data_IF_128619444384
#
_entry.id   IF_128619444384
#
_cell.length_a   1.000
_cell.length_b   1.000
_cell.length_c   1.000
_cell.angle_alpha   90.00
_cell.angle_beta   90.00
_cell.angle_gamma   90.00
#
_symmetry.space_group_name_H-M   'P 1'
#
loop_
_entity.id
_entity.type
_entity.pdbx_description
1 polymer ?
#
# COMPACT_ATOMS: atom_id res chain seq x y z
N UNK A 1 -19.53 -25.23 -24.58
CA UNK A 1 -19.41 -24.30 -23.51
C UNK A 1 -17.47 -25.05 -23.44
N UNK A 2 -16.79 -23.84 -23.40
CA UNK A 2 -15.00 -24.03 -22.62
C UNK A 2 -15.07 -22.89 -22.08
N UNK A 3 -15.23 -23.81 -20.46
CA UNK A 3 -14.45 -22.41 -19.91
C UNK A 3 -12.70 -22.38 -19.64
N UNK A 4 -13.25 -20.97 -20.22
CA UNK A 4 -11.32 -20.70 -19.87
C UNK A 4 -10.96 -19.89 -18.23
N UNK A 5 -10.25 -21.21 -18.22
CA UNK A 5 -9.45 -21.41 -16.76
C UNK A 5 -8.37 -20.09 -16.99
N UNK A 6 -8.50 -18.96 -16.45
CA UNK A 6 -7.27 -18.16 -16.40
C UNK A 6 -5.76 -19.17 -16.32
N UNK A 7 -4.86 -19.19 -16.92
CA UNK A 7 -3.57 -19.65 -16.53
C UNK A 7 -2.80 -19.06 -15.65
N UNK A 8 -2.47 -20.20 -14.48
CA UNK A 8 -1.67 -19.57 -13.42
C UNK A 8 -0.11 -19.89 -13.76
N UNK A 9 0.05 -19.07 -14.92
CA UNK A 9 1.96 -19.13 -15.10
C UNK A 9 2.65 -17.92 -15.73
N UNK A 10 1.93 -16.68 -14.83
CA UNK A 10 2.65 -15.38 -15.41
C UNK A 10 2.49 -13.75 -14.61
N UNK A 11 2.55 -14.41 -12.97
CA UNK A 11 3.09 -13.60 -12.08
C UNK A 11 4.41 -13.15 -12.12
N UNK A 12 4.55 -12.04 -12.90
CA UNK A 12 5.51 -10.88 -12.48
C UNK A 12 7.17 -11.24 -12.30
N UNK A 13 7.89 -11.81 -13.23
CA UNK A 13 9.09 -11.62 -13.09
C UNK A 13 9.27 -9.75 -13.77
N UNK A 14 8.71 -8.88 -12.47
CA UNK A 14 9.13 -7.34 -12.70
C UNK A 14 10.44 -7.57 -11.74
N UNK A 15 12.01 -6.86 -12.54
CA UNK A 15 12.91 -7.02 -12.00
C UNK A 15 12.89 -5.86 -10.35
N UNK A 16 12.45 -6.91 -9.64
CA UNK A 16 12.71 -6.23 -8.20
C UNK A 16 13.86 -6.23 -7.57
N UNK A 17 14.55 -5.48 -7.21
CA UNK A 17 15.36 -5.36 -6.45
C UNK A 17 15.15 -4.50 -4.67
N UNK A 18 14.33 -5.67 -3.56
CA UNK A 18 14.29 -5.16 -2.34
C UNK A 18 15.46 -4.05 -1.99
N UNK A 19 14.49 -2.98 -1.60
CA UNK A 19 15.31 -1.63 -0.20
C UNK A 19 15.90 -3.49 0.56
N UNK A 20 17.16 -4.05 0.73
CA UNK A 20 17.24 -5.04 1.62
C UNK A 20 18.11 -4.62 2.73
N UNK A 21 18.73 -3.18 2.49
CA UNK A 21 19.65 -2.91 3.74
C UNK A 21 19.87 -1.50 3.40
N UNK A 22 19.39 -0.24 4.39
CA UNK A 22 19.48 0.93 4.34
C UNK A 22 21.11 1.55 5.55
N UNK A 23 22.19 1.74 5.04
CA UNK A 23 23.08 1.99 5.70
C UNK A 23 23.72 1.10 6.30
N UNK A 24 23.62 -0.31 5.72
CA UNK A 24 24.19 -1.55 6.44
C UNK A 24 23.11 -2.01 7.38
N UNK A 25 22.35 -1.86 7.46
CA UNK A 25 21.01 -1.98 8.48
C UNK A 25 20.33 -2.68 7.91
N UNK A 26 19.47 -4.07 7.78
CA UNK A 26 18.19 -4.55 6.99
C UNK A 26 17.30 -3.23 7.44
N UNK A 27 16.52 -2.82 6.13
CA UNK A 27 15.60 -2.49 6.07
C UNK A 27 14.09 -2.51 6.66
N UNK A 28 14.02 -3.81 6.67
CA UNK A 28 13.02 -4.09 8.07
C UNK A 28 13.14 -3.76 9.34
N UNK A 29 14.26 -3.25 10.12
CA UNK A 29 14.25 -2.92 11.29
C UNK A 29 14.21 -1.22 11.27
N UNK A 30 13.96 -1.09 10.03
CA UNK A 30 13.73 0.50 9.92
C UNK A 30 12.40 0.80 10.08
N UNK A 31 11.51 -0.26 9.16
CA UNK A 31 10.45 -0.23 8.65
C UNK A 31 9.49 -0.80 10.11
N UNK A 32 9.73 -1.65 10.82
CA UNK A 32 9.68 -1.88 12.37
C UNK A 32 9.59 -0.35 13.26
N UNK A 33 10.73 0.37 13.60
CA UNK A 33 10.83 1.63 14.59
C UNK A 33 9.87 2.61 13.88
N UNK A 34 9.36 3.10 12.05
CA UNK A 34 8.66 3.80 11.46
C UNK A 34 7.07 3.33 12.24
N UNK A 35 7.05 2.40 12.30
CA UNK A 35 5.63 1.98 12.73
C UNK A 35 5.27 1.81 14.29
N UNK A 36 6.48 2.33 14.81
CA UNK A 36 5.74 2.33 16.35
C UNK A 36 5.77 3.28 17.25
N UNK A 37 5.90 4.45 15.64
CA UNK A 37 5.55 6.17 15.93
C UNK A 37 4.71 6.35 14.84
N UNK A 38 4.16 5.25 14.19
CA UNK A 38 2.98 5.05 13.33
C UNK A 38 1.64 6.55 13.45
N UNK A 39 0.93 6.09 14.30
CA UNK A 39 -0.27 6.78 14.77
C UNK A 39 0.11 8.22 15.31
N UNK A 40 1.56 8.82 15.15
CA UNK A 40 2.02 10.02 15.52
C UNK A 40 1.91 10.62 14.31
N UNK A 41 2.70 9.93 13.19
CA UNK A 41 3.36 10.75 12.07
C UNK A 41 2.15 10.43 11.17
N UNK A 42 1.30 9.54 11.16
CA UNK A 42 -0.34 9.35 10.32
C UNK A 42 -0.86 10.70 10.34
N UNK A 43 -0.90 11.07 8.71
CA UNK A 43 -1.45 12.87 8.26
C UNK A 43 -1.29 13.30 9.03
N UNK A 44 0.17 13.48 9.37
CA UNK A 44 0.42 14.73 10.11
C UNK A 44 1.21 16.07 9.46
N UNK A 45 0.35 17.12 9.30
CA UNK A 45 1.34 18.24 8.75
C UNK A 45 2.57 18.38 9.06
N UNK A 46 2.62 18.90 10.52
CA UNK A 46 3.81 19.26 11.11
C UNK A 46 5.04 18.76 10.76
N UNK A 47 4.95 17.53 10.46
CA UNK A 47 6.20 17.21 10.61
C UNK A 47 6.77 16.28 8.84
N UNK A 48 5.78 16.46 7.71
CA UNK A 48 5.46 15.49 6.39
C UNK A 48 6.62 16.03 5.46
N UNK A 49 6.71 14.96 4.89
CA UNK A 49 7.76 15.78 3.25
C UNK A 49 6.87 16.43 2.29
N UNK A 50 5.70 16.13 1.94
CA UNK A 50 4.84 16.05 0.43
C UNK A 50 3.53 15.74 1.37
N UNK A 51 2.49 16.63 -0.06
CA UNK A 51 1.18 16.80 0.27
C UNK A 51 0.87 15.74 -0.95
N UNK A 52 -0.09 14.77 -0.38
CA UNK A 52 -0.36 13.66 -1.55
C UNK A 52 -1.38 13.91 -1.69
N UNK A 53 -1.72 13.92 -3.12
CA UNK A 53 -3.35 13.65 -3.55
C UNK A 53 -3.81 12.49 -4.37
N UNK A 54 -4.94 12.04 -4.03
CA UNK A 54 -5.41 10.66 -4.56
C UNK A 54 -6.61 11.15 -5.77
N UNK A 55 -6.38 11.24 -7.36
CA UNK A 55 -7.48 11.12 -8.10
C UNK A 55 -8.90 10.39 -6.91
N UNK A 56 -9.56 11.11 -7.33
CA UNK A 56 -11.23 10.94 -6.65
C UNK A 56 -11.42 11.70 -5.38
N UNK A 57 -10.34 11.35 -4.38
CA UNK A 57 -10.51 12.25 -3.38
C UNK A 57 -10.63 13.70 -3.05
N UNK A 58 -11.10 14.62 -2.64
CA UNK A 58 -11.26 15.79 -1.91
C UNK A 58 -10.26 16.24 -1.23
N UNK A 59 -9.51 15.37 -0.66
CA UNK A 59 -8.89 15.70 0.78
C UNK A 59 -7.57 15.11 0.46
N UNK A 60 -6.23 15.89 0.48
CA UNK A 60 -5.33 15.40 0.59
C UNK A 60 -4.28 14.80 1.59
N UNK A 61 -3.61 14.23 1.92
CA UNK A 61 -2.92 13.51 2.76
C UNK A 61 -1.62 14.17 3.13
N UNK A 62 -1.00 14.60 3.97
CA UNK A 62 0.38 14.62 4.39
C UNK A 62 1.52 13.67 4.88
N UNK A 63 2.23 13.12 3.75
CA UNK A 63 2.76 11.73 3.95
C UNK A 63 4.36 12.12 4.13
N UNK A 64 4.83 11.08 5.24
CA UNK A 64 6.51 11.09 5.15
C UNK A 64 7.11 9.74 4.31
N UNK A 65 7.34 10.49 3.29
CA UNK A 65 8.24 9.67 2.11
C UNK A 65 8.76 8.14 2.61
N UNK A 66 9.30 8.01 3.53
CA UNK A 66 10.18 6.74 4.19
C UNK A 66 9.09 5.23 4.40
N UNK A 67 7.71 5.62 4.88
CA UNK A 67 6.95 5.00 5.38
C UNK A 67 6.72 4.38 3.80
N UNK A 68 6.46 4.94 2.82
CA UNK A 68 6.13 4.53 1.32
C UNK A 68 6.69 3.78 1.16
N UNK A 69 8.23 4.44 0.67
CA UNK A 69 9.41 3.92 -0.60
C UNK A 69 9.79 2.57 0.02
N UNK A 70 9.85 2.07 1.56
CA UNK A 70 10.01 1.18 2.03
C UNK A 70 9.18 -0.19 1.61
N UNK A 71 7.74 0.35 1.29
CA UNK A 71 7.19 -0.93 1.18
C UNK A 71 6.32 -0.77 0.04
N UNK A 72 6.34 0.46 -1.42
CA UNK A 72 5.97 -0.01 -2.44
C UNK A 72 6.68 0.44 -3.52
N UNK A 73 7.09 -0.40 -4.47
CA UNK A 73 7.69 0.51 -5.83
C UNK A 73 7.45 1.33 -6.21
N UNK A 74 6.00 1.30 -6.29
CA UNK A 74 5.48 2.44 -7.06
C UNK A 74 5.86 3.82 -6.29
N UNK A 75 5.77 3.80 -5.25
CA UNK A 75 6.24 4.89 -4.39
C UNK A 75 7.45 5.48 -4.19
N UNK A 76 8.40 4.54 -4.43
CA UNK A 76 9.81 4.63 -5.10
C UNK A 76 10.06 5.14 -6.18
N UNK A 77 9.46 4.86 -7.18
CA UNK A 77 9.53 5.43 -8.61
C UNK A 77 9.01 6.33 -8.50
N UNK A 78 7.53 7.29 -8.16
CA UNK A 78 6.99 8.30 -7.99
C UNK A 78 7.59 9.41 -7.59
N UNK A 79 8.55 9.47 -6.12
CA UNK A 79 9.16 10.05 -5.09
C UNK A 79 10.91 10.61 -6.03
N UNK A 80 10.94 9.47 -6.50
CA UNK A 80 12.31 9.27 -7.41
C UNK A 80 12.21 10.16 -8.38
N UNK A 81 11.28 10.11 -9.64
CA UNK A 81 11.03 10.99 -10.44
C UNK A 81 10.51 12.53 -10.02
N UNK A 82 9.82 12.45 -8.92
CA UNK A 82 9.52 14.22 -8.37
C UNK A 82 10.45 14.58 -7.87
N UNK A 83 11.70 14.11 -7.02
CA UNK A 83 12.85 14.69 -6.91
C UNK A 83 14.07 15.31 -7.98
N UNK A 84 13.78 15.10 -9.49
CA UNK A 84 14.45 15.81 -10.61
C UNK A 84 13.65 16.29 -10.97
N UNK A 85 12.45 16.50 -10.85
CA UNK A 85 11.38 18.55 -11.40
C UNK A 85 11.63 19.48 -10.27
N UNK A 86 12.13 19.41 -9.64
CA UNK A 86 12.31 20.63 -8.61
C UNK A 86 10.89 20.85 -7.53
N UNK A 87 9.88 20.81 -7.81
CA UNK A 87 8.81 20.37 -6.94
C UNK A 87 8.56 18.63 -6.51
N UNK A 88 8.66 18.81 -5.05
CA UNK A 88 8.46 17.56 -4.76
C UNK A 88 7.83 17.40 -3.15
N UNK A 89 7.09 18.88 -3.01
CA UNK A 89 6.24 19.25 -1.72
C UNK A 89 4.79 18.98 -2.06
N UNK A 90 4.33 18.66 -3.44
CA UNK A 90 3.12 18.29 -4.35
C UNK A 90 3.14 16.92 -5.12
N UNK A 91 2.59 15.91 -4.61
CA UNK A 91 2.44 14.34 -5.37
C UNK A 91 1.14 14.29 -5.87
N UNK A 92 0.78 13.83 -7.03
CA UNK A 92 -0.71 13.76 -7.57
C UNK A 92 -0.87 12.19 -8.09
N UNK A 93 -1.51 10.81 -7.43
CA UNK A 93 -1.57 9.80 -7.86
C UNK A 93 -3.28 9.43 -8.46
N UNK A 94 -2.83 8.17 -9.26
CA UNK A 94 -4.29 8.08 -9.40
C UNK A 94 -4.00 6.03 -8.97
N UNK A 95 -5.02 6.07 -8.11
CA UNK A 95 -5.34 4.21 -7.90
C UNK A 95 -6.28 4.06 -8.10
N UNK A 96 -6.58 2.63 -8.41
CA UNK A 96 -7.76 2.10 -8.61
C UNK A 96 -8.94 2.23 -8.21
N UNK A 97 -8.83 2.20 -6.68
CA UNK A 97 -10.10 2.71 -6.03
C UNK A 97 -9.32 3.80 -5.04
N UNK A 98 -10.14 4.90 -5.31
CA UNK A 98 -9.68 6.01 -4.12
C UNK A 98 -10.05 5.44 -2.54
N UNK A 99 -11.40 5.40 -2.57
CA UNK A 99 -12.06 5.40 -1.24
C UNK A 99 -11.61 3.96 -0.11
N UNK A 100 -10.98 2.97 -0.70
CA UNK A 100 -9.94 2.35 0.08
C UNK A 100 -8.67 2.58 0.27
N UNK A 101 -8.08 3.74 0.04
CA UNK A 101 -6.53 4.02 -0.23
C UNK A 101 -6.51 4.42 1.24
N UNK A 102 -6.90 5.58 1.76
CA UNK A 102 -7.02 6.10 3.36
C UNK A 102 -6.97 5.59 4.55
N UNK A 103 -7.33 3.87 4.31
CA UNK A 103 -7.60 2.78 5.48
C UNK A 103 -6.19 2.12 4.75
N UNK A 104 -5.87 1.63 3.69
CA UNK A 104 -4.48 1.49 3.27
C UNK A 104 -3.23 2.10 3.45
N UNK A 105 -3.42 3.40 3.33
CA UNK A 105 -1.82 4.44 3.80
C UNK A 105 -2.11 5.02 5.47
N UNK A 106 -3.59 4.08 6.07
CA UNK A 106 -2.75 3.99 7.67
C UNK A 106 -2.56 2.78 7.68
N UNK A 107 -2.60 1.40 7.08
CA UNK A 107 -1.60 0.50 7.10
C UNK A 107 -0.47 0.85 6.99
N UNK A 108 0.29 1.26 5.93
CA UNK A 108 1.55 1.55 5.55
C UNK A 108 2.54 2.23 6.71
N UNK A 109 1.38 3.04 7.71
CA UNK A 109 1.99 3.96 9.19
C UNK A 109 1.85 3.11 9.48
N UNK A 110 1.43 2.39 10.47
CA UNK A 110 0.96 1.71 11.40
C UNK A 110 1.28 -0.05 11.82
N UNK A 111 1.49 -0.43 10.48
CA UNK A 111 1.61 -2.38 10.33
C UNK A 111 0.85 -2.87 10.96
N UNK A 112 -0.61 -2.00 11.26
CA UNK A 112 -1.84 -2.75 11.85
C UNK A 112 -2.80 -3.34 10.96
N UNK A 113 -2.10 -4.52 11.00
CA UNK A 113 -2.93 -5.51 9.90
C UNK A 113 -4.41 -5.83 10.46
N UNK A 114 -4.33 -5.71 11.88
CA UNK A 114 -5.49 -6.45 12.11
C UNK A 114 -6.83 -5.13 12.00
N UNK A 115 -6.62 -3.90 12.43
CA UNK A 115 -6.88 -3.10 12.01
C UNK A 115 -7.77 -2.80 10.69
N UNK A 116 -6.43 -3.23 10.25
CA UNK A 116 -6.86 -2.88 8.30
C UNK A 116 -7.61 -4.38 7.94
N UNK A 117 -7.65 -5.24 8.48
CA UNK A 117 -8.42 -6.26 7.91
C UNK A 117 -10.18 -6.04 8.19
N UNK A 118 -10.30 -5.03 9.59
CA UNK A 118 -11.61 -5.08 10.24
C UNK A 118 -12.29 -3.96 9.13
N UNK A 119 -11.40 -3.35 8.31
CA UNK A 119 -11.97 -2.21 6.99
C UNK A 119 -12.43 -2.63 6.26
N UNK A 120 -12.07 -3.49 5.75
CA UNK A 120 -12.72 -5.15 4.47
C UNK A 120 -13.47 -5.08 5.23
N UNK A 121 -14.49 -5.92 3.66
CA UNK A 121 -16.25 -5.94 3.66
C UNK A 121 -16.19 -7.16 2.52
N UNK A 122 -17.38 -7.46 2.21
CA UNK A 122 -17.82 -8.22 0.90
C UNK A 122 -17.83 -7.67 -0.19
N UNK A 123 -18.10 -6.00 -0.22
CA UNK A 123 -18.18 -5.01 -1.46
C UNK A 123 -17.07 -4.18 -1.60
N UNK A 124 -16.10 -4.18 -0.76
CA UNK A 124 -14.76 -3.36 -1.08
C UNK A 124 -13.36 -4.17 -1.06
N UNK A 125 -13.90 -5.27 -0.65
CA UNK A 125 -12.32 -6.75 -0.81
C UNK A 125 -11.57 -6.31 -2.18
N UNK A 126 -12.55 -6.91 -2.88
CA UNK A 126 -11.72 -6.35 -4.85
C UNK A 126 -10.73 -5.39 -5.08
N UNK A 127 -11.57 -3.68 -4.48
CA UNK A 127 -10.98 -2.38 -4.39
C UNK A 127 -9.69 -3.01 -3.21
N UNK A 128 -9.66 -2.98 -2.66
CA UNK A 128 -8.33 -2.99 -1.57
C UNK A 128 -7.88 -3.93 -1.97
N UNK A 129 -8.25 -5.19 -2.92
CA UNK A 129 -7.11 -6.27 -3.49
C UNK A 129 -6.38 -5.62 -5.11
N UNK A 130 -6.91 -4.44 -5.32
CA UNK A 130 -6.56 -3.54 -6.79
C UNK A 130 -5.68 -2.84 -6.34
N UNK A 131 -5.97 -2.14 -5.41
CA UNK A 131 -5.07 -1.11 -4.80
C UNK A 131 -3.65 -1.65 -4.23
N UNK A 132 -3.55 -2.87 -4.04
CA UNK A 132 -2.35 -3.55 -3.43
C UNK A 132 -1.57 -4.11 -4.07
N UNK A 133 -2.06 -4.78 -5.57
CA UNK A 133 -1.42 -4.92 -6.67
C UNK A 133 -0.59 -3.79 -7.19
N UNK A 134 -1.97 -2.64 -7.98
CA UNK A 134 -1.16 -1.48 -8.10
C UNK A 134 0.12 -0.92 -7.32
N UNK A 135 -0.41 -0.69 -6.21
CA UNK A 135 1.16 -0.26 -5.50
C UNK A 135 2.31 -1.38 -5.05
N UNK A 136 1.91 -2.51 -5.55
CA UNK A 136 3.18 -3.54 -5.84
C UNK A 136 3.53 -3.69 -4.00
N UNK A 137 2.49 -3.80 -3.00
CA UNK A 137 2.90 -4.43 -1.55
C UNK A 137 3.31 -5.70 -1.81
N UNK A 138 4.01 -5.87 -0.73
CA UNK A 138 4.79 -6.76 -0.29
C UNK A 138 3.76 -8.27 0.59
N UNK A 139 4.64 -9.47 1.11
CA UNK A 139 4.18 -10.45 1.38
C UNK A 139 3.12 -10.59 2.36
N UNK A 140 3.62 -9.32 3.63
CA UNK A 140 2.26 -8.85 4.40
C UNK A 140 1.31 -8.46 4.10
N UNK A 141 1.07 -7.00 3.48
CA UNK A 141 -0.28 -6.43 3.15
C UNK A 141 -0.88 -7.81 2.01
N UNK A 142 -0.40 -9.05 1.33
CA UNK A 142 -1.04 -10.11 0.39
C UNK A 142 -1.31 -10.95 1.39
N UNK A 143 -1.06 -11.27 2.23
CA UNK A 143 -1.10 -12.10 3.52
C UNK A 143 -2.32 -11.97 4.07
N UNK A 144 -2.63 -10.41 4.49
CA UNK A 144 -3.79 -9.90 5.22
C UNK A 144 -5.05 -10.28 4.26
N UNK A 145 -4.99 -9.78 3.17
CA UNK A 145 -6.09 -9.90 1.93
C UNK A 145 -6.36 -11.35 1.50
N UNK A 146 -5.33 -12.16 1.46
CA UNK A 146 -5.98 -13.57 1.16
C UNK A 146 -6.50 -13.94 2.60
N UNK A 147 -6.03 -13.61 3.95
CA UNK A 147 -6.70 -14.32 4.94
C UNK A 147 -8.19 -13.94 4.92
N UNK A 148 -8.58 -12.50 4.59
CA UNK A 148 -9.90 -12.10 4.58
C UNK A 148 -10.64 -12.88 3.43
N UNK A 149 -9.91 -12.83 2.30
CA UNK A 149 -10.62 -14.23 1.05
C UNK A 149 -11.21 -15.19 1.25
N UNK A 150 -10.24 -15.68 2.25
CA UNK A 150 -10.70 -17.34 2.82
C UNK A 150 -11.58 -17.33 3.70
N UNK A 151 -11.19 -16.16 5.13
CA UNK A 151 -12.23 -16.41 6.06
C UNK A 151 -13.64 -16.04 5.88
N UNK A 152 -14.13 -14.73 4.69
CA UNK A 152 -14.93 -14.42 4.60
C UNK A 152 -16.03 -14.33 3.42
N UNK A 153 -14.64 -14.63 2.11
CA UNK A 153 -15.49 -14.47 0.90
C UNK A 153 -15.49 -15.68 0.90
N UNK A 154 -14.43 -16.68 0.39
CA UNK A 154 -14.97 -18.05 0.07
C UNK A 154 -15.83 -19.19 1.68
N UNK A 155 -16.24 -18.94 2.46
CA UNK A 155 -16.59 -19.55 3.23
C UNK A 155 -18.30 -19.22 3.46
N UNK A 156 -18.67 -17.76 2.81
CA UNK A 156 -19.56 -17.44 2.82
C UNK A 156 -20.30 -17.96 1.07
N UNK A 157 -19.61 -18.52 0.00
CA UNK A 157 -19.76 -19.11 -0.76
C UNK A 157 -20.23 -20.54 -0.87
N UNK A 158 -19.92 -21.14 0.18
CA UNK A 158 -19.83 -22.57 0.72
C UNK A 158 -21.13 -22.64 1.61
N UNK A 159 -21.98 -21.99 1.63
CA UNK A 159 -22.93 -21.65 2.59
C UNK A 159 -24.10 -21.57 1.84
#
# INVERSE_FOLDING_TARGET
>A
MATIIPNEHHYYAMNYTPVDFIEGVPATYFLLSLHEQGEQHFNNFDTADTELHVEGLSTPFWVHKDYLILQSPFFRDIFREASQTSDDSLIVINVPSPETFASLLEYLYTGDGEKWYDTMDGDNYYDVWSNVEFLGLGIEARAICNAYYQNEILASEDN
#
